data_IF_576520325232
#
_entry.id   IF_576520325232
#
_cell.length_a   1.000
_cell.length_b   1.000
_cell.length_c   1.000
_cell.angle_alpha   90.00
_cell.angle_beta   90.00
_cell.angle_gamma   90.00
#
_symmetry.space_group_name_H-M   'P 1'
#
loop_
_entity.id
_entity.type
_entity.pdbx_description
1 polymer ?
#
# COMPACT_ATOMS: atom_id res chain seq x y z
N UNK A 1 65.15 34.58 -61.97
CA UNK A 1 65.34 34.37 -60.24
C UNK A 1 64.09 33.44 -60.13
N UNK A 2 63.66 32.39 -59.90
CA UNK A 2 63.05 31.47 -59.48
C UNK A 2 62.89 31.37 -58.72
N UNK A 3 61.58 31.74 -57.96
CA UNK A 3 61.09 30.81 -56.55
C UNK A 3 60.45 29.72 -56.35
N UNK A 4 60.58 29.01 -55.38
CA UNK A 4 60.47 27.24 -55.14
C UNK A 4 59.62 27.33 -53.83
N UNK A 5 58.47 26.98 -53.83
CA UNK A 5 57.33 27.50 -52.87
C UNK A 5 57.21 25.89 -52.41
N UNK A 6 57.62 25.35 -50.77
CA UNK A 6 57.63 24.34 -50.46
C UNK A 6 56.27 24.56 -49.48
N UNK A 7 55.49 23.43 -50.24
CA UNK A 7 54.52 23.08 -49.17
C UNK A 7 54.87 22.26 -47.91
N UNK A 8 54.25 22.53 -47.10
CA UNK A 8 54.16 21.44 -45.87
C UNK A 8 52.82 20.94 -45.62
N UNK A 9 52.19 19.39 -45.48
CA UNK A 9 51.42 18.78 -45.79
C UNK A 9 51.13 18.63 -44.03
N UNK A 10 49.78 19.47 -44.06
CA UNK A 10 49.19 19.48 -42.44
C UNK A 10 48.59 18.32 -42.46
N UNK A 11 49.15 17.54 -41.56
CA UNK A 11 48.27 16.27 -40.79
C UNK A 11 47.46 16.32 -39.72
N UNK A 12 45.89 16.36 -40.11
CA UNK A 12 44.59 16.89 -39.08
C UNK A 12 45.49 15.29 -38.61
N UNK A 13 45.23 15.07 -37.00
CA UNK A 13 45.39 14.13 -36.55
C UNK A 13 43.78 14.12 -36.25
N UNK A 14 42.36 13.14 -36.53
CA UNK A 14 41.63 12.98 -35.88
C UNK A 14 41.58 12.12 -34.45
N UNK A 15 41.38 13.03 -33.53
CA UNK A 15 41.29 12.07 -32.68
C UNK A 15 40.17 11.55 -32.30
N UNK A 16 39.71 10.62 -32.49
CA UNK A 16 38.52 9.97 -31.98
C UNK A 16 38.40 9.56 -30.79
N UNK A 17 38.11 10.45 -29.77
CA UNK A 17 37.56 10.69 -28.66
C UNK A 17 35.92 9.34 -28.67
N UNK A 18 36.53 7.97 -28.43
CA UNK A 18 35.53 6.72 -27.95
C UNK A 18 34.86 7.13 -26.78
N UNK A 19 34.02 7.73 -26.73
CA UNK A 19 33.06 7.03 -25.36
C UNK A 19 32.66 5.99 -25.28
N UNK A 20 33.96 5.35 -24.09
CA UNK A 20 33.40 4.45 -23.18
C UNK A 20 32.13 4.21 -22.67
N UNK A 21 31.57 3.52 -23.17
CA UNK A 21 30.15 3.54 -22.31
C UNK A 21 30.53 2.30 -21.57
N UNK A 22 30.25 2.83 -20.00
CA UNK A 22 30.74 1.75 -19.47
C UNK A 22 29.73 1.43 -19.27
N UNK A 23 30.08 -0.59 -18.81
CA UNK A 23 29.10 -1.40 -19.40
C UNK A 23 28.46 -1.42 -18.24
N UNK A 24 27.21 -1.57 -19.28
CA UNK A 24 25.57 -1.61 -18.57
C UNK A 24 25.87 -2.57 -17.01
N UNK A 25 25.12 -1.98 -15.96
CA UNK A 25 25.39 -2.59 -14.95
C UNK A 25 24.89 -4.01 -15.20
N UNK A 26 25.35 -5.13 -14.44
CA UNK A 26 24.54 -6.62 -14.86
C UNK A 26 23.42 -6.44 -14.12
N UNK A 27 22.53 -7.36 -14.60
CA UNK A 27 21.16 -7.52 -13.91
C UNK A 27 21.31 -7.79 -12.95
N UNK A 28 20.80 -7.21 -11.72
CA UNK A 28 21.09 -8.18 -10.48
C UNK A 28 20.37 -9.29 -10.30
N UNK A 29 18.97 -9.88 -10.70
CA UNK A 29 18.75 -11.11 -10.94
C UNK A 29 19.31 -12.48 -11.31
N UNK A 30 20.29 -12.13 -12.11
CA UNK A 30 21.44 -12.72 -12.74
C UNK A 30 22.83 -13.32 -11.53
N UNK A 31 23.16 -12.26 -10.24
CA UNK A 31 23.56 -12.15 -9.56
C UNK A 31 23.53 -13.44 -8.45
N UNK A 32 24.50 -14.09 -8.02
CA UNK A 32 24.44 -14.53 -6.40
C UNK A 32 24.15 -13.26 -5.43
N UNK A 33 23.70 -14.05 -4.35
CA UNK A 33 22.67 -12.78 -3.22
C UNK A 33 24.22 -11.71 -2.67
N UNK A 34 24.99 -12.80 -2.25
CA UNK A 34 26.29 -11.49 -1.99
C UNK A 34 27.05 -10.70 -2.91
N UNK A 35 27.08 -11.10 -4.23
CA UNK A 35 27.68 -9.91 -5.09
C UNK A 35 26.18 -8.88 -5.62
N UNK A 36 24.80 -9.28 -5.46
CA UNK A 36 23.68 -7.82 -5.03
C UNK A 36 24.14 -6.78 -4.19
N UNK A 37 24.19 -7.76 -2.74
CA UNK A 37 24.67 -6.60 -1.61
C UNK A 37 25.83 -5.70 -1.76
N UNK A 38 27.06 -6.76 -2.24
CA UNK A 38 28.27 -5.89 -2.73
C UNK A 38 28.06 -4.23 -3.70
N UNK A 39 27.02 -5.03 -4.48
CA UNK A 39 26.71 -3.81 -5.60
C UNK A 39 25.98 -2.86 -5.03
N UNK A 40 25.35 -3.20 -3.95
CA UNK A 40 24.41 -1.89 -3.25
C UNK A 40 25.02 -1.26 -2.20
N UNK A 41 26.14 -1.32 -1.84
CA UNK A 41 26.85 -0.67 -0.78
C UNK A 41 27.08 0.74 -1.39
N UNK A 42 26.76 1.97 -0.86
CA UNK A 42 27.55 2.53 -1.20
C UNK A 42 26.39 3.52 -1.75
N UNK A 43 25.07 2.93 -2.09
CA UNK A 43 24.12 3.43 -2.79
C UNK A 43 23.04 4.15 -1.83
N UNK A 44 22.34 5.45 -3.15
CA UNK A 44 20.60 5.50 -2.17
C UNK A 44 20.22 5.30 -3.26
N UNK A 45 18.36 4.55 -2.30
CA UNK A 45 17.36 3.94 -2.74
C UNK A 45 16.30 5.35 -2.85
N UNK A 46 15.27 6.11 -3.67
CA UNK A 46 14.11 6.55 -3.13
C UNK A 46 12.93 5.40 -3.12
N UNK A 47 12.28 5.81 -2.27
CA UNK A 47 11.44 4.92 -1.97
C UNK A 47 10.45 5.98 -1.98
N UNK A 48 9.32 6.04 -3.00
CA UNK A 48 8.06 6.93 -2.82
C UNK A 48 6.92 6.12 -2.46
N UNK A 49 6.24 6.55 -1.07
CA UNK A 49 5.17 6.17 -0.67
C UNK A 49 4.22 6.93 0.27
N UNK A 50 3.14 6.75 0.96
CA UNK A 50 2.04 6.98 1.78
C UNK A 50 2.95 7.68 2.98
N UNK A 51 2.74 8.52 3.30
CA UNK A 51 3.24 9.25 4.53
C UNK A 51 2.17 10.14 5.82
N UNK A 52 0.62 9.66 5.46
CA UNK A 52 -0.15 10.07 6.53
C UNK A 52 -0.34 9.64 7.66
N UNK A 53 0.45 7.99 8.24
CA UNK A 53 0.41 8.34 9.27
C UNK A 53 2.10 8.51 10.18
N UNK A 54 1.94 9.03 10.96
CA UNK A 54 3.46 9.37 12.29
C UNK A 54 3.65 7.80 12.51
N UNK A 55 2.91 6.93 12.76
CA UNK A 55 3.77 5.82 13.35
C UNK A 55 4.46 4.90 11.92
N UNK A 56 3.92 4.66 11.25
CA UNK A 56 4.55 4.14 9.99
C UNK A 56 5.79 5.22 9.74
N UNK A 57 5.80 6.50 9.36
CA UNK A 57 6.90 7.16 9.44
C UNK A 57 8.12 7.15 10.79
N UNK A 58 7.44 7.09 11.71
CA UNK A 58 8.69 6.85 12.69
C UNK A 58 9.35 5.47 12.27
N UNK A 59 8.67 4.64 12.40
CA UNK A 59 9.02 3.01 11.85
C UNK A 59 10.09 2.85 10.71
N UNK A 60 9.32 3.80 9.58
CA UNK A 60 10.58 3.80 8.91
C UNK A 60 11.91 4.59 8.80
N UNK A 61 11.63 5.92 9.13
CA UNK A 61 12.95 6.98 9.75
C UNK A 61 13.54 6.58 10.96
N UNK A 62 13.06 5.86 12.13
CA UNK A 62 13.86 5.31 13.49
C UNK A 62 14.38 3.93 13.29
N UNK A 63 13.70 2.84 12.68
CA UNK A 63 13.98 1.90 12.53
C UNK A 63 14.73 1.16 10.88
N UNK A 64 13.97 1.43 10.47
CA UNK A 64 14.37 0.76 9.02
C UNK A 64 15.92 2.11 8.29
N UNK A 65 15.40 3.07 7.98
CA UNK A 65 16.55 3.60 7.90
C UNK A 65 17.73 3.78 7.67
N UNK A 66 18.33 3.60 9.93
CA UNK A 66 19.51 3.53 10.26
C UNK A 66 19.88 2.32 10.03
N UNK A 67 19.13 1.37 9.92
CA UNK A 67 19.69 -0.32 10.17
C UNK A 67 20.40 -0.74 8.29
N UNK A 68 19.49 0.03 7.31
CA UNK A 68 19.77 0.21 5.91
C UNK A 68 21.24 0.71 5.65
N UNK A 69 21.56 1.68 6.66
CA UNK A 69 22.76 2.39 6.43
C UNK A 69 23.69 1.97 7.45
N UNK A 70 23.24 1.33 8.46
CA UNK A 70 24.23 0.69 9.35
C UNK A 70 25.12 -0.67 8.45
N UNK A 71 23.39 -1.86 8.83
CA UNK A 71 23.79 -3.19 8.44
C UNK A 71 24.33 -3.82 6.60
N UNK A 72 23.76 -2.72 5.89
CA UNK A 72 23.83 -2.44 4.59
C UNK A 72 24.58 -1.72 3.32
N UNK A 73 25.16 -0.22 4.25
CA UNK A 73 25.59 0.34 3.53
C UNK A 73 24.65 1.80 2.73
N UNK A 74 23.73 1.07 2.53
CA UNK A 74 22.26 1.88 1.82
C UNK A 74 21.92 3.12 2.70
N UNK A 75 21.81 3.98 1.82
CA UNK A 75 21.12 5.63 1.97
C UNK A 75 19.68 5.20 2.00
N UNK A 76 18.27 5.34 2.49
CA UNK A 76 17.12 5.25 1.93
C UNK A 76 16.29 6.78 2.14
N UNK A 77 15.75 7.39 0.96
CA UNK A 77 14.95 8.52 1.24
C UNK A 77 13.91 8.20 1.09
N UNK A 78 12.91 8.82 1.72
CA UNK A 78 11.86 8.33 1.60
C UNK A 78 11.12 9.81 0.84
N UNK A 79 10.43 9.57 0.12
CA UNK A 79 9.57 10.81 -0.73
C UNK A 79 7.77 10.44 -0.34
N UNK A 80 7.14 11.47 -0.63
CA UNK A 80 5.97 11.05 -0.74
C UNK A 80 5.40 10.53 -2.17
N UNK A 81 4.32 9.64 -1.98
CA UNK A 81 3.83 8.93 -3.17
C UNK A 81 2.96 7.98 -3.12
N UNK A 82 2.29 7.86 -4.19
CA UNK A 82 0.52 7.02 -3.81
C UNK A 82 -0.55 7.15 -5.10
N UNK A 83 -0.66 5.79 -4.78
CA UNK A 83 -1.59 5.61 -6.37
C UNK A 83 -1.71 6.49 -7.42
N UNK A 84 -2.61 7.21 -8.01
CA UNK A 84 -2.53 7.43 -9.05
C UNK A 84 -1.69 8.48 -9.30
N UNK A 85 -1.50 9.52 -8.32
CA UNK A 85 -0.15 10.34 -8.69
C UNK A 85 1.38 9.67 -9.11
N UNK A 86 1.76 8.52 -8.36
CA UNK A 86 2.45 7.66 -8.68
C UNK A 86 2.43 6.96 -10.37
N UNK A 87 1.16 6.34 -10.36
CA UNK A 87 1.77 5.72 -11.76
C UNK A 87 1.68 6.96 -12.89
N UNK A 88 0.47 8.68 -12.44
CA UNK A 88 0.87 9.60 -13.63
C UNK A 88 1.80 9.81 -13.68
N UNK A 89 3.12 9.87 -12.43
CA UNK A 89 4.52 10.00 -12.60
C UNK A 89 5.24 8.97 -13.65
N UNK A 90 5.25 8.09 -13.63
CA UNK A 90 5.75 6.56 -14.45
C UNK A 90 5.10 6.94 -15.52
N UNK A 91 3.65 7.23 -16.25
CA UNK A 91 3.93 6.92 -17.19
C UNK A 91 4.26 8.21 -17.83
N UNK A 92 4.04 9.21 -17.89
CA UNK A 92 5.06 10.45 -18.20
C UNK A 92 6.35 10.31 -18.63
N UNK A 93 7.39 9.49 -17.33
CA UNK A 93 8.71 9.22 -17.54
C UNK A 93 8.54 8.68 -18.59
N UNK A 94 7.84 7.39 -18.90
CA UNK A 94 8.22 6.56 -19.82
C UNK A 94 7.68 7.35 -21.58
N UNK A 95 6.40 7.97 -21.32
CA UNK A 95 6.19 9.06 -22.80
C UNK A 95 6.88 9.89 -23.10
N UNK A 96 8.02 10.49 -21.86
CA UNK A 96 8.96 10.98 -22.58
C UNK A 96 9.87 10.67 -22.71
N UNK A 97 10.55 9.14 -23.03
CA UNK A 97 11.37 8.28 -23.59
C UNK A 97 12.25 8.26 -22.36
N UNK A 98 12.30 8.80 -20.85
CA UNK A 98 13.22 8.26 -19.71
C UNK A 98 13.35 7.22 -19.41
N UNK A 99 14.84 6.60 -19.65
CA UNK A 99 15.47 5.24 -19.62
C UNK A 99 15.49 5.30 -17.85
N UNK A 100 15.68 6.35 -17.33
CA UNK A 100 15.92 5.89 -16.17
C UNK A 100 14.48 6.75 -14.98
N UNK A 101 14.48 6.52 -14.17
CA UNK A 101 13.67 7.21 -12.83
C UNK A 101 14.27 7.46 -11.58
N UNK A 102 14.06 8.69 -11.02
CA UNK A 102 14.61 9.33 -9.80
C UNK A 102 14.26 8.52 -8.12
N UNK A 103 12.71 7.31 -8.91
CA UNK A 103 12.36 6.72 -7.85
C UNK A 103 12.66 5.30 -8.15
N UNK A 104 13.29 4.41 -7.12
CA UNK A 104 13.56 3.36 -7.33
C UNK A 104 12.90 2.33 -6.62
N UNK A 105 12.13 2.20 -5.56
CA UNK A 105 10.98 2.01 -4.89
C UNK A 105 9.50 2.84 -4.87
N UNK A 106 8.63 2.05 -4.89
CA UNK A 106 7.36 2.29 -4.95
C UNK A 106 6.45 1.13 -3.38
N UNK A 107 5.93 2.36 -2.63
CA UNK A 107 4.96 1.29 -1.93
C UNK A 107 3.77 1.27 -2.82
N UNK A 108 3.16 0.08 -3.13
CA UNK A 108 1.90 -0.16 -4.03
C UNK A 108 1.10 -1.30 -3.67
N UNK A 109 -0.08 -1.16 -3.47
CA UNK A 109 -1.25 -1.91 -3.90
C UNK A 109 -2.50 -1.99 -5.10
N UNK A 110 -2.74 -3.35 -5.33
CA UNK A 110 -4.39 -3.16 -5.98
C UNK A 110 -4.56 -2.54 -7.55
N UNK A 111 -5.04 -1.68 -7.55
CA UNK A 111 -5.24 -0.82 -9.24
C UNK A 111 -3.76 -0.55 -9.16
N UNK A 112 -2.85 0.46 -8.43
CA UNK A 112 -1.68 0.41 -8.57
C UNK A 112 -0.25 -0.25 -9.32
N UNK A 113 -0.57 -1.43 -8.57
CA UNK A 113 0.15 -2.60 -9.47
C UNK A 113 -0.33 -2.65 -10.66
N UNK A 114 -1.70 -2.90 -10.92
CA UNK A 114 -2.38 -3.41 -12.11
C UNK A 114 -1.96 -2.07 -12.98
N UNK A 115 -2.19 -1.08 -12.28
CA UNK A 115 -2.22 -0.33 -14.14
C UNK A 115 -0.66 0.06 -14.45
N UNK A 116 0.75 -0.35 -13.38
CA UNK A 116 2.18 -0.54 -13.47
C UNK A 116 2.45 -1.49 -14.29
N UNK A 117 2.28 -2.30 -14.28
CA UNK A 117 2.40 -3.54 -15.41
C UNK A 117 1.52 -3.34 -16.39
N UNK A 118 0.48 -2.62 -16.90
CA UNK A 118 0.12 -2.11 -18.17
C UNK A 118 1.22 -1.78 -18.67
N UNK A 119 1.75 -0.56 -18.21
CA UNK A 119 2.70 0.23 -18.85
C UNK A 119 4.17 -0.51 -19.07
N UNK A 120 4.45 -1.82 -17.99
CA UNK A 120 6.08 -1.90 -17.80
C UNK A 120 6.66 -1.19 -16.87
N UNK A 121 6.16 -0.62 -15.67
CA UNK A 121 6.75 0.44 -15.19
C UNK A 121 7.39 -0.11 -14.03
N UNK A 122 7.57 -1.49 -13.53
CA UNK A 122 8.05 -2.48 -12.69
C UNK A 122 8.93 -3.64 -13.18
N UNK A 123 10.06 -3.81 -12.00
CA UNK A 123 11.39 -4.75 -12.59
C UNK A 123 11.08 -5.58 -11.80
N UNK A 124 10.77 -6.61 -12.35
CA UNK A 124 10.78 -8.15 -11.64
C UNK A 124 10.88 -9.38 -13.32
N UNK A 125 10.46 -10.66 -12.64
CA UNK A 125 10.38 -11.21 -11.49
C UNK A 125 11.61 -10.88 -10.69
N UNK A 126 11.45 -11.01 -9.11
CA UNK A 126 12.70 -10.85 -8.49
C UNK A 126 12.78 -11.32 -7.09
N UNK A 127 11.55 -11.40 -6.58
CA UNK A 127 10.96 -11.98 -4.92
C UNK A 127 12.04 -13.30 -4.91
N UNK A 128 12.33 -14.18 -5.82
CA UNK A 128 12.85 -15.81 -5.68
C UNK A 128 14.43 -15.15 -5.47
N UNK A 129 15.31 -14.31 -5.95
CA UNK A 129 16.14 -13.91 -5.37
C UNK A 129 16.09 -13.35 -3.84
N UNK A 130 15.25 -13.37 -3.31
CA UNK A 130 15.76 -12.17 -2.35
C UNK A 130 15.63 -13.78 -0.65
N UNK A 131 16.87 -13.50 -0.19
CA UNK A 131 17.10 -14.69 1.15
C UNK A 131 15.86 -14.81 1.84
N UNK A 132 14.89 -13.93 2.76
CA UNK A 132 14.12 -13.81 3.12
C UNK A 132 12.97 -14.05 2.46
N UNK A 133 12.54 -14.55 1.24
CA UNK A 133 11.27 -14.94 0.57
C UNK A 133 11.12 -16.14 1.04
N UNK A 134 11.75 -16.96 1.77
CA UNK A 134 11.44 -18.35 2.11
C UNK A 134 10.77 -18.25 3.53
N UNK A 135 10.62 -17.61 4.00
CA UNK A 135 9.62 -17.26 4.92
C UNK A 135 7.86 -16.67 4.89
N UNK A 136 7.78 -16.16 3.17
CA UNK A 136 6.75 -15.37 3.03
C UNK A 136 5.87 -16.46 3.06
N UNK A 137 4.52 -15.78 3.42
CA UNK A 137 3.58 -17.21 3.48
C UNK A 137 2.56 -17.06 2.10
N UNK A 138 3.28 -17.47 1.12
CA UNK A 138 2.82 -17.56 -0.36
C UNK A 138 1.44 -18.19 -0.49
N UNK A 139 1.25 -19.54 0.69
CA UNK A 139 -0.08 -19.97 0.81
C UNK A 139 -1.21 -19.34 0.68
N UNK A 140 -0.82 -18.24 1.28
CA UNK A 140 -1.98 -17.33 1.92
C UNK A 140 -2.72 -16.30 0.66
N UNK A 141 -3.73 -16.81 -0.21
CA UNK A 141 -4.26 -15.92 -1.17
C UNK A 141 -4.22 -14.77 -1.06
N UNK A 142 -4.11 -14.17 0.30
CA UNK A 142 -4.39 -12.45 0.41
C UNK A 142 -2.83 -11.72 0.17
N UNK A 143 -1.79 -12.73 0.11
CA UNK A 143 -0.91 -12.52 -0.06
C UNK A 143 0.03 -12.73 -1.08
N UNK A 144 -0.66 -13.83 -1.85
CA UNK A 144 -0.21 -14.05 -3.13
C UNK A 144 -0.46 -13.54 -4.55
N UNK A 145 -1.91 -13.17 -4.25
CA UNK A 145 -2.80 -12.26 -4.91
C UNK A 145 -2.63 -10.71 -4.57
N UNK A 146 -2.64 -9.62 -5.30
CA UNK A 146 -2.47 -8.51 -5.33
C UNK A 146 -4.09 -7.80 -6.06
N UNK A 147 -5.26 -7.54 -4.79
CA UNK A 147 -6.35 -7.83 -5.86
C UNK A 147 -6.92 -8.17 -7.27
N UNK A 148 -6.45 -9.83 -6.62
CA UNK A 148 -7.29 -10.99 -8.07
C UNK A 148 -6.34 -10.93 -8.57
N UNK A 149 -4.98 -10.36 -8.58
CA UNK A 149 -3.55 -10.13 -9.88
C UNK A 149 -2.42 -10.88 -8.96
N UNK A 150 -2.09 -12.64 -9.78
CA UNK A 150 -1.15 -13.16 -9.10
C UNK A 150 -0.01 -11.90 -8.85
N UNK A 151 0.99 -11.92 -7.91
CA UNK A 151 1.94 -10.97 -7.89
C UNK A 151 2.87 -11.54 -8.48
N UNK A 152 3.30 -12.72 -9.20
CA UNK A 152 4.31 -13.09 -10.17
C UNK A 152 5.64 -12.82 -9.82
N UNK A 153 6.05 -12.27 -8.27
CA UNK A 153 7.22 -12.04 -8.08
C UNK A 153 7.36 -10.28 -8.36
N UNK A 154 6.91 -9.93 -9.27
CA UNK A 154 6.67 -8.15 -9.56
C UNK A 154 7.03 -7.07 -7.92
N UNK A 155 6.36 -7.87 -7.37
CA UNK A 155 6.14 -6.80 -5.79
C UNK A 155 6.68 -7.72 -4.72
N UNK A 156 7.16 -7.39 -3.74
CA UNK A 156 7.38 -7.84 -2.70
C UNK A 156 6.28 -7.50 -1.82
N UNK A 157 5.59 -8.40 -0.91
CA UNK A 157 4.75 -8.03 0.08
C UNK A 157 5.62 -8.23 1.20
N UNK A 158 4.98 -6.84 2.35
CA UNK A 158 5.48 -6.70 3.84
C UNK A 158 4.65 -6.03 4.48
N UNK A 159 3.60 -6.37 4.31
CA UNK A 159 1.96 -6.02 5.11
C UNK A 159 0.99 -7.12 4.56
N UNK A 160 -0.18 -7.58 5.55
CA UNK A 160 -1.32 -8.02 5.34
C UNK A 160 -2.00 -7.69 6.43
N UNK A 161 -3.20 -7.25 5.97
CA UNK A 161 -4.47 -6.33 6.72
C UNK A 161 -5.43 -6.19 6.32
N UNK A 162 -6.27 -5.87 7.33
CA UNK A 162 -7.88 -6.22 7.22
C UNK A 162 -8.53 -4.88 7.35
N UNK A 163 -9.70 -4.41 6.97
CA UNK A 163 -10.41 -3.30 7.18
C UNK A 163 -11.04 -3.62 8.20
N UNK A 164 -10.68 -2.31 9.06
CA UNK A 164 -11.81 -2.57 10.18
C UNK A 164 -12.37 -0.98 10.57
N UNK A 165 -13.41 -1.16 10.84
CA UNK A 165 -14.55 0.15 11.49
C UNK A 165 -13.69 0.23 12.97
N UNK A 166 -14.05 1.52 13.66
CA UNK A 166 -13.26 2.24 15.03
C UNK A 166 -14.57 2.85 15.58
N UNK A 167 -14.90 2.53 16.44
CA UNK A 167 -15.99 3.93 17.32
C UNK A 167 -15.53 3.85 18.84
N UNK A 168 -15.98 4.90 19.21
CA UNK A 168 -15.80 5.04 20.89
C UNK A 168 -17.10 4.24 21.69
N UNK A 169 -16.62 3.07 22.25
CA UNK A 169 -17.62 2.31 23.05
C UNK A 169 -18.15 3.05 23.94
N UNK A 170 -17.95 4.60 24.53
CA UNK A 170 -18.76 5.03 25.52
C UNK A 170 -19.96 6.22 24.80
N UNK A 171 -19.94 6.17 23.48
CA UNK A 171 -20.63 6.54 22.82
C UNK A 171 -21.59 5.76 21.85
N UNK A 172 -20.78 4.73 21.87
CA UNK A 172 -21.65 3.33 20.77
C UNK A 172 -21.50 2.33 21.19
N UNK A 173 -22.03 2.16 22.40
CA UNK A 173 -21.62 0.94 23.21
C UNK A 173 -22.11 -0.54 22.30
N UNK A 174 -23.17 -0.83 21.65
CA UNK A 174 -23.11 -1.51 20.75
C UNK A 174 -23.20 -1.24 19.21
N UNK A 175 -21.77 -1.54 18.85
CA UNK A 175 -21.64 -1.56 17.06
C UNK A 175 -22.59 -1.48 16.22
N UNK A 176 -23.13 -0.97 15.17
CA UNK A 176 -23.68 -2.08 13.98
C UNK A 176 -22.97 -2.62 13.15
N UNK A 177 -23.41 -3.75 13.30
CA UNK A 177 -22.66 -4.51 11.96
C UNK A 177 -23.26 -4.96 10.50
N UNK A 178 -23.91 -4.74 10.16
CA UNK A 178 -24.70 -4.89 9.03
C UNK A 178 -25.13 -2.89 8.45
N UNK A 179 -24.85 -2.92 7.04
CA UNK A 179 -25.09 -2.13 6.42
C UNK A 179 -26.61 -1.31 7.04
N UNK A 180 -27.57 -1.90 7.12
CA UNK A 180 -28.75 -1.47 7.36
C UNK A 180 -29.04 -1.13 8.89
N UNK A 181 -27.96 -1.77 9.78
CA UNK A 181 -28.03 -1.50 11.29
C UNK A 181 -27.20 0.07 11.11
N UNK A 182 -26.14 -0.09 10.41
CA UNK A 182 -25.30 1.36 10.36
C UNK A 182 -26.20 2.22 9.64
N UNK A 183 -27.07 2.20 8.79
CA UNK A 183 -27.95 3.33 8.11
C UNK A 183 -29.01 3.55 8.68
N UNK A 184 -29.52 2.66 10.37
CA UNK A 184 -30.50 2.82 10.99
C UNK A 184 -29.63 3.95 11.81
N UNK A 185 -28.40 3.64 12.55
CA UNK A 185 -27.92 3.98 13.57
C UNK A 185 -27.51 5.66 13.10
N UNK A 186 -27.11 5.85 11.66
CA UNK A 186 -26.45 7.01 10.63
C UNK A 186 -27.59 7.91 11.44
N UNK A 187 -29.06 7.54 10.82
CA UNK A 187 -30.62 8.04 11.11
C UNK A 187 -30.41 9.01 12.65
N UNK A 188 -30.18 8.19 13.13
CA UNK A 188 -30.88 8.26 14.23
C UNK A 188 -29.46 8.75 15.02
N UNK A 189 -28.21 9.83 14.63
CA UNK A 189 -27.55 10.56 15.04
C UNK A 189 -26.99 10.95 13.76
N UNK A 190 -27.54 12.22 13.14
CA UNK A 190 -27.53 12.83 12.38
C UNK A 190 -26.06 13.41 12.42
N UNK A 191 -25.01 13.93 11.65
CA UNK A 191 -23.75 14.36 11.55
C UNK A 191 -22.73 13.52 12.15
N UNK A 192 -22.73 12.33 12.47
CA UNK A 192 -22.19 11.56 13.59
C UNK A 192 -21.57 10.54 12.92
N UNK A 193 -21.38 10.28 11.47
CA UNK A 193 -20.57 9.35 10.73
C UNK A 193 -20.37 9.77 9.38
N UNK A 194 -18.92 9.61 9.05
CA UNK A 194 -18.48 10.00 7.55
C UNK A 194 -17.01 8.50 7.12
N UNK A 195 -17.67 8.75 5.56
CA UNK A 195 -16.00 8.09 5.24
C UNK A 195 -14.96 8.72 4.37
N UNK A 196 -13.90 8.38 3.90
CA UNK A 196 -12.99 9.34 3.15
C UNK A 196 -13.40 9.02 2.05
N UNK A 197 -12.80 9.68 1.16
CA UNK A 197 -12.65 9.29 -0.32
C UNK A 197 -11.46 9.10 -0.73
N UNK A 198 -10.60 8.63 -0.11
CA UNK A 198 -9.20 8.18 -0.25
C UNK A 198 -9.43 6.22 -0.25
N UNK A 199 -8.63 5.61 -0.57
CA UNK A 199 -8.58 4.49 -0.40
C UNK A 199 -9.28 3.64 0.71
N UNK A 200 -9.05 4.06 1.61
CA UNK A 200 -9.70 3.11 2.72
C UNK A 200 -11.48 3.39 2.96
N UNK A 201 -12.10 4.68 2.77
CA UNK A 201 -13.28 5.29 2.32
C UNK A 201 -13.67 4.47 1.03
N UNK A 202 -13.17 4.09 -0.11
CA UNK A 202 -13.38 3.50 -1.40
C UNK A 202 -13.70 1.85 -1.07
N UNK A 203 -12.58 1.33 -0.22
CA UNK A 203 -12.45 0.32 0.40
C UNK A 203 -13.88 -0.30 1.16
N UNK A 204 -14.46 0.69 2.18
CA UNK A 204 -15.46 0.83 2.77
C UNK A 204 -16.88 0.15 1.79
N UNK A 205 -16.38 1.01 0.73
CA UNK A 205 -17.98 1.24 -0.47
C UNK A 205 -17.75 -0.36 -1.01
N UNK A 206 -16.22 -1.06 -1.04
CA UNK A 206 -15.90 -2.05 -1.77
C UNK A 206 -16.68 -3.44 -0.72
N UNK A 207 -16.08 -3.26 0.48
CA UNK A 207 -17.12 -3.84 1.58
C UNK A 207 -18.38 -4.16 1.53
N UNK A 208 -19.54 -2.72 1.33
CA UNK A 208 -20.58 -3.02 0.80
C UNK A 208 -21.10 -3.69 -0.41
N UNK A 209 -20.18 -4.03 -1.53
CA UNK A 209 -20.33 -4.27 -2.27
C UNK A 209 -20.79 -5.85 -2.08
N UNK A 210 -20.01 -6.60 -0.95
CA UNK A 210 -20.14 -8.21 -0.85
C UNK A 210 -21.43 -7.95 0.36
N UNK A 211 -21.64 -6.81 0.73
CA UNK A 211 -22.67 -7.16 1.87
C UNK A 211 -23.95 -7.15 1.03
N UNK A 212 -23.97 -6.50 -0.28
CA UNK A 212 -25.21 -6.61 -1.30
C UNK A 212 -25.39 -7.58 -1.77
N UNK A 213 -23.92 -8.48 -1.99
CA UNK A 213 -24.15 -9.72 -3.15
C UNK A 213 -24.76 -10.68 -2.67
N UNK A 214 -25.33 -11.44 -3.95
CA UNK A 214 -25.64 -12.75 -3.69
C UNK A 214 -24.95 -13.71 -3.30
N UNK A 215 -23.81 -13.68 -3.27
CA UNK A 215 -22.36 -14.71 -2.29
C UNK A 215 -21.17 -13.73 -2.70
N UNK A 216 -20.47 -13.93 -2.18
CA UNK A 216 -19.02 -13.24 -2.22
C UNK A 216 -18.07 -13.97 -3.61
N UNK A 217 -18.43 -15.19 -4.09
CA UNK A 217 -18.03 -15.62 -5.59
C UNK A 217 -18.36 -14.56 -6.47
N UNK A 218 -19.68 -13.67 -6.67
CA UNK A 218 -19.46 -12.74 -7.87
C UNK A 218 -18.95 -11.79 -8.14
N UNK A 219 -17.68 -11.41 -6.54
CA UNK A 219 -16.66 -10.60 -6.95
C UNK A 219 -15.90 -11.35 -6.90
N UNK A 220 -15.46 -12.45 -7.16
CA UNK A 220 -14.15 -12.89 -7.84
C UNK A 220 -13.73 -13.37 -8.90
N UNK A 221 -12.66 -13.57 -9.16
CA UNK A 221 -11.92 -13.34 -11.09
C UNK A 221 -12.05 -12.17 -11.37
N UNK A 222 -12.28 -12.31 -13.10
CA UNK A 222 -11.77 -10.78 -13.57
C UNK A 222 -13.27 -10.33 -13.44
N UNK A 223 -12.33 -8.29 -13.54
CA UNK A 223 -13.75 -7.50 -13.61
C UNK A 223 -15.01 -7.95 -14.56
N UNK A 224 -16.16 -7.72 -13.78
CA UNK A 224 -18.11 -7.90 -14.62
C UNK A 224 -18.43 -6.68 -14.66
N UNK A 225 -18.54 -6.44 -15.22
CA UNK A 225 -18.96 -4.87 -15.84
C UNK A 225 -20.55 -5.04 -14.88
N UNK A 226 -21.38 -5.79 -15.47
CA UNK A 226 -23.04 -6.44 -15.25
C UNK A 226 -23.18 -6.16 -13.29
N UNK A 227 -22.07 -7.42 -13.34
CA UNK A 227 -22.16 -7.47 -11.83
C UNK A 227 -21.96 -6.49 -11.06
N UNK A 228 -20.66 -5.56 -11.20
CA UNK A 228 -20.25 -4.38 -10.85
C UNK A 228 -21.24 -3.02 -10.81
N UNK A 229 -21.92 -2.78 -11.85
CA UNK A 229 -22.75 -2.13 -11.51
C UNK A 229 -24.41 -2.17 -11.19
N UNK A 230 -24.85 -3.45 -10.96
CA UNK A 230 -25.46 -3.98 -10.23
C UNK A 230 -25.56 -3.56 -8.71
N UNK A 231 -24.28 -4.06 -8.50
CA UNK A 231 -24.18 -3.87 -6.83
C UNK A 231 -23.58 -2.57 -6.48
N UNK A 232 -22.90 -1.96 -7.47
CA UNK A 232 -22.38 -0.07 -7.16
C UNK A 232 -23.65 0.32 -7.34
N UNK A 233 -24.60 0.38 -7.63
CA UNK A 233 -25.70 0.88 -7.64
C UNK A 233 -27.03 0.25 -6.12
N UNK A 234 -26.97 -0.45 -5.74
CA UNK A 234 -27.44 -0.79 -4.29
C UNK A 234 -26.43 -0.02 -3.35
N UNK A 235 -24.94 -0.08 -3.77
CA UNK A 235 -24.12 1.27 -2.76
C UNK A 235 -24.54 2.27 -2.66
N UNK A 236 -24.65 2.70 -4.25
CA UNK A 236 -25.03 3.87 -3.97
C UNK A 236 -26.23 4.74 -3.43
N UNK A 237 -27.10 3.81 -3.63
CA UNK A 237 -28.49 4.02 -3.25
C UNK A 237 -28.66 3.90 -1.36
N UNK A 238 -27.92 3.01 -1.21
CA UNK A 238 -27.38 2.82 0.53
C UNK A 238 -26.58 4.56 1.07
N UNK A 239 -25.69 4.64 0.20
CA UNK A 239 -25.28 6.09 0.06
C UNK A 239 -25.78 7.32 0.17
N UNK A 240 -26.98 7.09 -0.96
CA UNK A 240 -28.24 8.71 -0.72
C UNK A 240 -28.64 8.53 0.20
N UNK A 241 -29.48 7.37 1.01
CA UNK A 241 -30.44 7.00 1.98
C UNK A 241 -30.11 7.82 3.24
N UNK A 242 -28.79 7.32 3.10
CA UNK A 242 -28.02 8.07 4.55
C UNK A 242 -27.04 9.55 4.45
N UNK A 243 -27.15 9.69 3.24
CA UNK A 243 -26.26 11.10 2.99
C UNK A 243 -26.56 12.55 3.71
N UNK A 244 -27.51 12.75 3.54
CA UNK A 244 -27.65 13.85 4.52
C UNK A 244 -27.82 13.66 6.18
N UNK A 245 -28.05 12.50 6.57
CA UNK A 245 -27.50 12.46 7.92
C UNK A 245 -25.82 11.98 8.56
N UNK A 246 -24.90 12.44 7.25
CA UNK A 246 -23.57 12.17 7.12
C UNK A 246 -23.09 13.65 7.74
N UNK A 247 -22.12 13.45 8.15
CA UNK A 247 -21.20 14.56 8.86
C UNK A 247 -21.63 15.96 7.77
N UNK A 248 -21.39 17.00 8.08
CA UNK A 248 -21.91 18.28 6.92
C UNK A 248 -22.73 17.49 6.05
N UNK A 249 -23.91 17.03 6.78
CA UNK A 249 -25.08 16.40 5.55
C UNK A 249 -24.80 15.90 4.18
N UNK A 250 -23.74 15.04 4.22
CA UNK A 250 -23.06 14.67 3.09
C UNK A 250 -22.80 15.66 2.14
N UNK A 251 -22.53 17.00 1.77
CA UNK A 251 -21.63 18.13 1.28
C UNK A 251 -20.47 18.00 0.93
N UNK A 252 -19.84 17.35 2.05
CA UNK A 252 -18.28 17.15 1.93
C UNK A 252 -18.03 16.20 2.67
N UNK A 253 -17.09 15.66 2.25
CA UNK A 253 -16.41 14.32 2.86
C UNK A 253 -15.15 14.50 3.12
N UNK A 254 -14.44 13.80 4.13
CA UNK A 254 -12.94 13.64 4.46
C UNK A 254 -12.19 13.43 3.47
N UNK A 255 -11.14 14.06 2.89
CA UNK A 255 -10.20 13.77 1.75
C UNK A 255 -9.35 12.40 1.95
N UNK A 256 -8.90 11.90 2.95
CA UNK A 256 -8.18 11.23 3.68
C UNK A 256 -8.84 10.23 4.67
N UNK A 257 -8.05 8.74 5.39
CA UNK A 257 -8.38 8.24 6.48
C UNK A 257 -8.04 9.42 7.69
N UNK A 258 -6.66 10.00 7.46
CA UNK A 258 -5.59 10.77 8.30
C UNK A 258 -6.84 11.86 8.94
N UNK A 259 -7.35 12.59 7.96
CA UNK A 259 -8.41 13.78 8.02
C UNK A 259 -9.60 13.27 9.18
N UNK A 260 -10.40 11.36 8.46
CA UNK A 260 -11.39 11.41 8.98
C UNK A 260 -10.92 10.87 10.60
N UNK A 261 -9.96 10.34 11.18
CA UNK A 261 -9.34 9.93 12.44
C UNK A 261 -9.06 11.49 13.17
N UNK A 262 -8.75 12.62 12.24
CA UNK A 262 -8.59 13.73 13.11
C UNK A 262 -10.27 13.89 13.66
N UNK A 263 -10.96 13.93 12.47
CA UNK A 263 -12.62 13.94 13.12
C UNK A 263 -12.95 13.27 14.07
N UNK A 264 -12.69 12.23 14.18
CA UNK A 264 -12.70 11.13 15.33
C UNK A 264 -12.03 11.38 16.47
N UNK A 265 -10.97 11.76 16.75
CA UNK A 265 -10.55 12.32 17.75
C UNK A 265 -11.09 13.14 18.27
N UNK A 266 -11.81 14.41 17.76
CA UNK A 266 -12.01 15.82 17.96
C UNK A 266 -13.33 15.03 18.36
N UNK A 267 -14.10 14.56 17.89
CA UNK A 267 -15.35 14.16 18.03
C UNK A 267 -16.15 14.27 17.60
N UNK A 268 -15.96 14.93 16.33
CA UNK A 268 -17.05 15.55 15.48
C UNK A 268 -17.94 14.41 14.82
N UNK A 269 -17.32 13.02 14.92
CA UNK A 269 -17.93 11.75 14.53
C UNK A 269 -17.43 10.63 15.26
N UNK A 270 -18.06 9.63 15.69
CA UNK A 270 -18.35 8.64 16.42
C UNK A 270 -17.51 7.13 15.81
N UNK A 271 -17.23 7.42 14.34
CA UNK A 271 -16.61 6.49 14.01
C UNK A 271 -15.32 6.65 13.17
N UNK A 272 -14.43 5.75 12.87
CA UNK A 272 -13.00 6.40 12.02
C UNK A 272 -12.76 4.62 11.02
N UNK A 273 -12.11 4.78 10.27
CA UNK A 273 -11.38 3.51 9.88
C UNK A 273 -9.80 2.83 9.99
N UNK A 274 -9.09 1.82 9.40
CA UNK A 274 -8.16 1.53 9.15
C UNK A 274 -8.02 0.36 8.68
N UNK A 275 -7.10 0.04 7.80
CA UNK A 275 -6.64 -1.31 7.28
C UNK A 275 -5.45 -1.74 8.36
N UNK A 276 -4.81 -0.93 8.91
CA UNK A 276 -4.09 -1.05 10.24
C UNK A 276 -5.14 -1.58 11.43
N UNK A 277 -5.00 -2.77 11.51
CA UNK A 277 -5.56 -3.32 12.38
C UNK A 277 -4.75 -3.10 14.24
N UNK A 278 -3.70 -2.57 14.33
CA UNK A 278 -3.02 -2.24 15.38
C UNK A 278 -3.50 -0.80 15.55
N UNK A 279 -3.88 -0.12 14.79
CA UNK A 279 -3.84 1.43 14.48
C UNK A 279 -4.83 1.74 16.06
N UNK A 280 -5.84 1.47 16.55
CA UNK A 280 -6.70 1.96 17.46
C UNK A 280 -5.73 1.89 18.54
N UNK A 281 -4.69 0.74 19.02
CA UNK A 281 -4.15 0.62 20.14
C UNK A 281 -2.88 1.75 20.29
N UNK A 282 -2.50 1.74 19.28
CA UNK A 282 -1.21 3.11 19.09
C UNK A 282 -1.68 4.12 18.69
N UNK A 283 -3.22 4.19 18.75
CA UNK A 283 -3.66 6.00 18.44
C UNK A 283 -4.12 6.29 20.06
N UNK A 284 -4.28 5.20 20.66
CA UNK A 284 -4.90 5.40 22.37
C UNK A 284 -3.90 5.49 23.28
N UNK A 285 -2.56 5.30 22.56
CA UNK A 285 -1.08 5.42 23.33
C UNK A 285 -0.82 6.31 22.88
N UNK A 286 -1.27 7.18 21.77
CA UNK A 286 -0.27 8.22 21.70
C UNK A 286 -1.35 9.32 21.94
N UNK A 287 -2.43 8.70 22.63
CA UNK A 287 -3.43 9.96 23.40
C UNK A 287 -4.27 10.82 22.21
N UNK A 288 -4.29 9.95 21.04
CA UNK A 288 -5.34 10.56 20.17
C UNK A 288 -6.70 10.23 20.11
N UNK A 289 -6.32 8.85 20.37
CA UNK A 289 -7.64 8.43 20.43
C UNK A 289 -8.38 8.51 21.95
N UNK A 290 -9.34 8.32 22.22
CA UNK A 290 -10.04 7.82 23.61
C UNK A 290 -9.90 6.65 23.77
N UNK A 291 -9.49 6.07 25.23
CA UNK A 291 -9.59 4.94 26.05
C UNK A 291 -10.43 3.52 26.01
N UNK A 292 -11.64 4.24 25.09
CA UNK A 292 -12.88 3.74 25.03
C UNK A 292 -12.80 3.40 23.34
N UNK A 293 -12.17 3.63 22.76
CA UNK A 293 -12.57 3.47 21.22
C UNK A 293 -11.79 1.76 20.61
N UNK A 294 -12.17 1.35 19.94
CA UNK A 294 -12.42 0.11 20.25
C UNK A 294 -12.81 0.13 18.53
N UNK A 295 -12.03 -1.25 17.78
CA UNK A 295 -12.41 -1.84 16.25
C UNK A 295 -13.59 -3.32 16.03
N UNK A 296 -13.81 -2.96 15.14
CA UNK A 296 -14.62 -4.29 14.31
C UNK A 296 -14.81 -4.48 13.23
N UNK A 297 -15.35 -5.65 12.71
CA UNK A 297 -16.14 -5.76 11.40
C UNK A 297 -17.58 -5.61 11.14
N UNK A 298 -17.43 -5.85 9.98
CA UNK A 298 -19.16 -5.83 9.39
C UNK A 298 -18.99 -7.21 9.34
N UNK A 299 -20.42 -8.16 9.58
CA UNK A 299 -20.94 -9.34 9.42
C UNK A 299 -20.75 -9.64 8.12
N UNK A 300 -21.27 -9.15 7.09
CA UNK A 300 -20.76 -9.28 5.78
C UNK A 300 -19.28 -9.67 5.16
N UNK A 301 -18.63 -9.14 6.23
CA UNK A 301 -17.30 -9.13 6.35
C UNK A 301 -16.50 -7.82 5.52
N UNK A 302 -15.01 -8.05 5.67
CA UNK A 302 -14.29 -6.47 5.46
C UNK A 302 -12.81 -6.94 4.66
N UNK A 303 -12.94 -6.22 3.56
CA UNK A 303 -11.44 -6.11 2.50
C UNK A 303 -10.55 -6.51 3.30
N UNK A 304 -9.89 -7.91 3.65
CA UNK A 304 -8.24 -8.10 3.68
C UNK A 304 -7.46 -7.96 2.28
N UNK A 305 -6.33 -7.45 2.03
CA UNK A 305 -5.53 -7.19 1.27
C UNK A 305 -4.19 -7.25 2.33
N UNK A 306 -3.15 -7.29 1.14
CA UNK A 306 -1.65 -7.04 1.50
C UNK A 306 -1.02 -5.52 0.78
N UNK A 307 0.09 -4.80 1.48
CA UNK A 307 0.45 -4.02 0.97
C UNK A 307 1.83 -4.29 0.42
N UNK A 308 2.44 -3.74 -0.43
CA UNK A 308 3.76 -4.35 -1.07
C UNK A 308 5.09 -3.49 -1.90
N UNK A 309 6.36 -3.92 -1.43
CA UNK A 309 7.30 -2.72 -2.47
C UNK A 309 7.42 -3.42 -3.70
N UNK A 310 7.38 -2.79 -4.98
CA UNK A 310 7.67 -2.94 -6.11
C UNK A 310 8.94 -2.10 -6.68
N UNK A 311 9.88 -2.79 -7.45
CA UNK A 311 10.79 -2.25 -7.92
C UNK A 311 10.87 -1.06 -9.41
N UNK A 312 10.66 -0.22 -9.60
CA UNK A 312 11.02 0.55 -10.69
C UNK A 312 11.47 0.26 -11.90
N UNK A 313 10.87 -0.01 -12.95
CA UNK A 313 11.63 -0.31 -14.16
C UNK A 313 13.22 0.51 -15.05
N UNK A 314 12.74 2.02 -14.79
CA UNK A 314 13.82 2.81 -14.76
C UNK A 314 14.76 2.84 -13.47
N UNK A 315 14.60 2.42 -12.47
CA UNK A 315 15.62 2.64 -11.28
C UNK A 315 17.33 2.15 -11.93
N UNK A 316 18.17 2.54 -11.39
CA UNK A 316 19.42 2.68 -11.53
C UNK A 316 20.15 2.49 -10.77
N UNK A 317 19.30 1.55 -9.45
CA UNK A 317 19.85 1.06 -7.84
C UNK A 317 19.47 -0.45 -7.56
N UNK A 318 18.59 -0.67 -8.63
CA UNK A 318 18.27 -2.37 -9.04
C UNK A 318 18.50 -3.53 -7.74
N UNK A 319 19.65 -3.31 -7.34
CA UNK A 319 20.46 -4.21 -6.72
C UNK A 319 20.19 -3.76 -5.22
N UNK A 320 20.35 -2.94 -5.19
CA UNK A 320 20.32 -1.58 -3.46
C UNK A 320 18.87 -2.10 -3.43
N UNK A 321 17.85 -1.69 -3.87
CA UNK A 321 16.12 -2.01 -4.27
C UNK A 321 16.03 -3.18 -3.72
N UNK A 322 16.78 -4.27 -3.99
CA UNK A 322 16.66 -5.62 -3.78
C UNK A 322 16.66 -5.64 -2.43
N UNK A 323 17.97 -5.32 -1.62
CA UNK A 323 18.66 -5.14 -0.73
C UNK A 323 17.51 -4.50 0.13
N UNK A 324 16.84 -3.29 -0.23
CA UNK A 324 16.09 -3.06 0.67
C UNK A 324 14.75 -3.62 0.94
N UNK A 325 14.08 -4.34 0.15
CA UNK A 325 12.79 -5.36 -0.19
C UNK A 325 13.37 -6.41 0.70
N UNK A 326 14.69 -7.21 0.66
CA UNK A 326 14.77 -8.28 1.37
C UNK A 326 14.43 -8.39 3.12
N UNK A 327 15.65 -6.48 3.59
CA UNK A 327 15.14 -5.98 4.54
C UNK A 327 13.62 -5.87 5.49
N UNK A 328 12.76 -5.44 4.26
CA UNK A 328 11.55 -5.20 5.10
C UNK A 328 11.00 -6.49 5.11
N UNK A 329 10.73 -7.54 4.27
CA UNK A 329 11.03 -8.71 5.03
C UNK A 329 11.32 -10.02 5.65
N UNK A 330 12.31 -9.13 6.30
CA UNK A 330 13.14 -9.61 7.14
C UNK A 330 12.54 -10.40 8.65
N UNK A 331 12.48 -11.50 9.07
CA UNK A 331 11.93 -12.22 10.49
C UNK A 331 12.11 -10.36 12.23
N UNK A 332 12.85 -9.47 11.58
CA UNK A 332 13.66 -8.33 12.62
C UNK A 332 12.89 -7.39 12.46
N UNK A 333 12.60 -7.27 10.95
CA UNK A 333 11.76 -5.62 10.31
C UNK A 333 10.23 -6.19 10.71
N UNK A 334 9.83 -7.22 10.47
CA UNK A 334 8.59 -7.83 10.45
C UNK A 334 7.63 -7.78 12.22
N UNK A 335 8.55 -8.58 12.78
CA UNK A 335 8.51 -8.57 14.38
C UNK A 335 8.27 -7.18 14.63
N UNK A 336 9.23 -5.79 14.70
CA UNK A 336 8.96 -5.07 14.84
C UNK A 336 8.04 -4.09 14.65
N UNK A 337 7.78 -4.27 13.43
CA UNK A 337 6.52 -3.49 12.30
C UNK A 337 5.18 -4.62 13.35
N UNK A 338 5.13 -5.50 13.63
CA UNK A 338 3.96 -5.99 14.10
C UNK A 338 3.28 -5.62 15.52
N UNK A 339 4.72 -4.94 16.14
CA UNK A 339 4.33 -4.90 17.80
C UNK A 339 3.38 -3.39 17.62
N UNK A 340 2.03 -3.32 18.33
CA UNK A 340 1.31 -2.39 18.28
C UNK A 340 2.05 -0.89 18.77
N UNK A 341 2.87 -0.74 19.79
CA UNK A 341 3.47 0.28 20.00
C UNK A 341 4.41 0.99 19.08
N UNK A 342 4.58 0.27 17.62
CA UNK A 342 5.75 0.47 16.93
C UNK A 342 4.28 1.30 15.40
N UNK A 343 4.10 -0.27 14.90
CA UNK A 343 2.61 0.02 13.70
C UNK A 343 1.65 -0.41 14.48
N UNK A 344 1.83 -1.83 14.37
CA UNK A 344 0.64 -2.69 14.57
C UNK A 344 0.22 -3.50 13.09
N UNK A 345 1.21 -3.46 12.23
CA UNK A 345 1.20 -3.90 10.76
C UNK A 345 0.83 -5.48 10.98
N UNK A 346 0.19 -6.42 9.96
CA UNK A 346 0.23 -7.23 10.00
C UNK A 346 1.68 -7.71 9.48
N UNK A 347 2.19 -9.25 9.76
CA UNK A 347 3.37 -9.91 8.96
C UNK A 347 2.80 -10.70 7.75
N UNK A 348 3.49 -10.79 7.09
CA UNK A 348 3.08 -11.58 5.57
C UNK A 348 4.34 -12.88 5.71
N UNK A 349 4.87 -12.84 7.23
CA UNK A 349 5.12 -14.25 7.04
C UNK A 349 4.78 -15.51 7.46
N UNK A 350 5.03 -16.81 6.94
CA UNK A 350 4.42 -17.76 7.92
C UNK A 350 5.36 -18.13 8.99
N UNK A 351 4.65 -18.31 9.98
CA UNK A 351 5.42 -18.27 11.42
C UNK A 351 6.23 -19.44 11.64
N UNK A 352 5.50 -20.66 10.70
CA UNK A 352 5.80 -21.90 10.87
C UNK A 352 7.67 -22.21 10.00
N UNK A 353 7.94 -21.48 9.44
CA UNK A 353 8.98 -21.51 8.38
C UNK A 353 10.02 -20.86 9.33
N UNK A 354 9.68 -20.15 10.11
CA UNK A 354 11.09 -19.22 11.01
C UNK A 354 11.45 -20.41 11.86
N UNK A 355 12.82 -19.69 11.86
CA UNK A 355 14.10 -20.18 13.22
C UNK A 355 13.18 -20.35 14.77
N UNK A 356 13.02 -21.34 15.33
CA UNK A 356 12.28 -21.20 16.71
C UNK A 356 12.60 -19.78 17.30
N UNK A 357 13.72 -19.18 17.57
CA UNK A 357 13.80 -18.23 18.24
C UNK A 357 13.14 -17.33 17.73
N UNK A 358 13.20 -16.94 16.35
CA UNK A 358 11.89 -16.05 16.02
C UNK A 358 10.43 -16.45 16.23
N UNK A 359 10.30 -17.48 15.94
CA UNK A 359 9.17 -17.97 16.20
C UNK A 359 8.48 -17.61 17.62
N UNK A 360 9.10 -18.07 18.42
CA UNK A 360 8.93 -17.80 20.12
C UNK A 360 8.94 -16.29 20.46
N UNK A 361 10.04 -15.10 19.46
CA UNK A 361 9.75 -13.82 19.05
C UNK A 361 8.26 -13.32 19.08
N UNK A 362 7.54 -13.89 18.13
CA UNK A 362 6.06 -13.13 16.93
C UNK A 362 5.08 -13.52 18.37
N UNK A 363 5.28 -14.97 18.58
CA UNK A 363 4.38 -15.41 19.95
C UNK A 363 4.13 -14.67 20.93
N UNK A 364 5.22 -14.05 21.79
CA UNK A 364 4.89 -13.16 22.83
C UNK A 364 5.35 -11.56 22.07
N UNK A 365 4.81 -10.90 21.16
CA UNK A 365 4.21 -9.69 20.71
C UNK A 365 3.00 -9.56 21.33
N UNK A 366 2.86 -8.28 21.97
CA UNK A 366 1.64 -7.64 22.96
C UNK A 366 0.63 -7.83 22.45
N UNK A 367 -0.27 -8.32 22.85
CA UNK A 367 -1.53 -8.56 22.34
C UNK A 367 -2.14 -6.90 22.27
N UNK A 368 -3.18 -7.25 21.07
CA UNK A 368 -3.70 -5.34 21.03
C UNK A 368 -4.51 -5.87 22.14
N UNK A 369 -5.60 -4.67 22.69
CA UNK A 369 -6.07 -4.08 23.83
C UNK A 369 -7.83 -3.92 23.17
N UNK A 370 -7.34 -3.35 22.37
CA UNK A 370 -8.72 -2.48 21.22
C UNK A 370 -9.29 -2.81 20.08
N UNK A 371 -8.26 -4.11 19.24
CA UNK A 371 -9.24 -4.55 18.51
C UNK A 371 -8.46 -6.08 18.17
N UNK A 372 -10.16 -6.32 17.85
CA UNK A 372 -10.70 -7.77 18.38
C UNK A 372 -9.26 -8.91 17.54
N UNK A 373 -8.81 -10.01 18.22
CA UNK A 373 -7.70 -10.68 17.94
C UNK A 373 -8.00 -11.43 15.89
N UNK A 374 -7.10 -11.24 15.95
CA UNK A 374 -6.76 -11.39 13.92
C UNK A 374 -7.84 -12.47 13.20
N UNK A 375 -7.49 -14.01 14.70
CA UNK A 375 -7.97 -15.17 14.11
C UNK A 375 -9.66 -15.24 14.37
N UNK A 376 -10.21 -14.15 14.95
CA UNK A 376 -11.62 -13.83 15.49
C UNK A 376 -12.48 -12.82 14.49
N UNK A 377 -11.75 -12.57 13.67
CA UNK A 377 -12.17 -11.50 12.35
C UNK A 377 -11.41 -12.19 10.96
N UNK A 378 -10.71 -13.46 11.10
CA UNK A 378 -10.33 -14.10 9.74
C UNK A 378 -11.77 -14.35 9.42
N UNK A 379 -12.80 -15.02 9.59
CA UNK A 379 -14.22 -15.83 8.92
C UNK A 379 -14.69 -14.74 8.29
N UNK A 380 -14.39 -13.44 8.52
CA UNK A 380 -15.03 -12.13 8.08
C UNK A 380 -13.92 -11.01 6.88
N UNK A 381 -13.20 -12.06 6.84
CA UNK A 381 -12.04 -11.10 5.31
C UNK A 381 -12.61 -11.61 4.27
N UNK A 382 -12.80 -10.94 3.44
CA UNK A 382 -12.96 -10.82 2.09
C UNK A 382 -11.89 -10.41 1.14
N UNK A 383 -11.64 -11.10 0.16
CA UNK A 383 -10.49 -10.72 -1.02
C UNK A 383 -10.89 -9.26 -1.48
N UNK A 384 -10.24 -8.23 -2.15
CA UNK A 384 -10.12 -7.31 -2.74
C UNK A 384 -11.27 -7.85 -4.26
N UNK A 385 -11.86 -6.73 -4.56
CA UNK A 385 -12.09 -7.39 -6.24
C UNK A 385 -11.31 -7.31 -7.12
N UNK A 386 -11.49 -7.35 -8.50
CA UNK A 386 -10.95 -7.07 -9.43
C UNK A 386 -10.32 -5.60 -9.55
N UNK A 387 -9.10 -4.99 -9.65
CA UNK A 387 -8.60 -3.55 -9.53
C UNK A 387 -9.62 -3.00 -10.41
N UNK A 388 -10.18 -3.26 -11.41
CA UNK A 388 -11.08 -1.90 -12.22
C UNK A 388 -12.16 -1.64 -11.15
N UNK A 389 -12.50 -2.71 -10.30
CA UNK A 389 -13.65 -1.96 -9.19
C UNK A 389 -13.08 -0.91 -8.52
N UNK A 390 -11.53 -0.68 -7.75
CA UNK A 390 -11.33 0.31 -7.36
C UNK A 390 -11.36 1.38 -8.05
N UNK A 391 -10.76 1.22 -9.56
CA UNK A 391 -10.98 2.57 -10.55
C UNK A 391 -12.01 3.23 -10.86
N UNK A 392 -13.16 1.77 -10.98
CA UNK A 392 -14.55 2.44 -11.38
C UNK A 392 -15.53 3.05 -10.23
N UNK A 393 -15.08 2.03 -8.91
CA UNK A 393 -15.95 2.59 -7.58
C UNK A 393 -15.67 4.31 -7.27
N UNK A 394 -14.09 4.40 -7.75
CA UNK A 394 -13.42 6.25 -7.06
C UNK A 394 -14.22 7.21 -8.61
N UNK A 395 -14.23 6.60 -9.67
CA UNK A 395 -14.57 7.70 -10.49
C UNK A 395 -16.54 7.86 -10.28
N UNK A 396 -17.27 6.86 -10.24
CA UNK A 396 -18.14 6.76 -10.16
C UNK A 396 -19.06 7.53 -9.09
N UNK A 397 -18.50 7.27 -7.82
CA UNK A 397 -18.42 8.14 -6.74
C UNK A 397 -18.51 9.54 -6.63
N UNK A 398 -17.54 10.25 -7.24
CA UNK A 398 -16.86 11.43 -8.05
C UNK A 398 -17.99 12.05 -8.91
N UNK A 399 -18.40 11.29 -9.80
CA UNK A 399 -19.15 11.63 -10.73
C UNK A 399 -21.26 11.98 -10.01
N UNK A 400 -21.14 10.17 -9.26
CA UNK A 400 -22.79 10.51 -9.00
C UNK A 400 -23.32 11.08 -7.72
N UNK A 401 -21.90 11.18 -6.68
CA UNK A 401 -22.16 11.26 -5.28
C UNK A 401 -21.68 12.93 -5.30
N UNK A 402 -20.60 13.11 -5.25
CA UNK A 402 -19.57 14.03 -5.11
C UNK A 402 -20.73 15.33 -6.23
N UNK A 403 -20.99 15.03 -7.27
CA UNK A 403 -21.52 16.28 -8.29
C UNK A 403 -20.09 16.70 -8.98
N UNK A 404 -19.04 16.16 -9.25
CA UNK A 404 -18.00 16.65 -10.09
C UNK A 404 -18.06 16.13 -10.78
N UNK A 405 -18.79 16.86 -12.16
CA UNK A 405 -18.28 16.62 -13.70
C UNK A 405 -16.66 16.31 -13.55
N UNK A 406 -16.06 15.51 -14.53
CA UNK A 406 -14.34 15.09 -15.02
C UNK A 406 -14.12 16.26 -15.24
N UNK A 407 -12.93 17.06 -14.51
CA UNK A 407 -12.23 18.25 -15.07
C UNK A 407 -10.91 17.64 -15.40
#
# INVERSE_FOLDING_TARGET
MRYVYWALPLILGLSACGHSQAPAAADPRALAWPAVEQAARGQTVTLAMWQGDPQINAYMQDYVVPRLKKNHGITLRIVPGQGNTLVSTLMTEAEAGRATSPIDLVWINGETFYQLRQIHALFGPFTDKLPNNRYVDWANPFIANDFQQPVDGMECPWGNVQLLLITDRAKVPQPPRTPDALAAWIHAHPGRFSFDTGFTGMSFLKSLLYAFADSPQQLQGPFNATVYHRLRDRVFDWVRSVRKDLWRHGDTFPSSVAQLNQLFANGEVDFTMSFNDGQVDNKIDSGLFPKTAEAFVLTSGTLQNSHYIGIVAGSEHKAAAMVVANFLISPAAQWQKLKPSVWGDGTVLDLQKLPPDWRQRFEHVPGRSHAPLRAAIRPYARPEPAPETMIHISDDFRQEILGRAGG
#
